data_IF_853183161251
#
_entry.id   IF_853183161251
#
_cell.length_a   1.000
_cell.length_b   1.000
_cell.length_c   1.000
_cell.angle_alpha   90.00
_cell.angle_beta   90.00
_cell.angle_gamma   90.00
#
_symmetry.space_group_name_H-M   'P 1'
#
loop_
_entity.id
_entity.type
_entity.pdbx_description
1 polymer ?
#
# COMPACT_ATOMS: atom_id res chain seq x y z
N UNK A 1 58.55 -45.06 -7.65
CA UNK A 1 58.41 -43.30 -7.03
C UNK A 1 58.06 -42.51 -8.09
N UNK A 2 57.41 -42.55 -9.00
CA UNK A 2 57.01 -41.77 -10.15
C UNK A 2 55.55 -41.64 -10.00
N UNK A 3 54.51 -43.02 -9.65
CA UNK A 3 53.20 -42.90 -9.78
C UNK A 3 52.50 -41.87 -8.45
N UNK A 4 53.29 -41.92 -7.36
CA UNK A 4 52.44 -41.27 -6.04
C UNK A 4 52.68 -39.37 -6.10
N UNK A 5 53.69 -39.22 -7.13
CA UNK A 5 53.43 -37.48 -7.56
C UNK A 5 52.56 -37.37 -8.66
N UNK A 6 52.21 -38.04 -9.42
CA UNK A 6 50.74 -37.85 -10.07
C UNK A 6 49.35 -37.78 -9.54
N UNK A 7 49.35 -38.72 -8.43
CA UNK A 7 47.85 -38.29 -7.87
C UNK A 7 48.09 -37.52 -6.57
N UNK A 8 49.10 -37.29 -6.28
CA UNK A 8 49.27 -35.92 -5.00
C UNK A 8 49.03 -34.31 -5.56
N UNK A 9 49.90 -34.61 -7.34
CA UNK A 9 49.19 -32.95 -7.88
C UNK A 9 47.77 -33.04 -8.15
N UNK A 10 46.90 -33.37 -8.40
CA UNK A 10 45.55 -33.64 -8.51
C UNK A 10 44.91 -33.87 -7.29
N UNK A 11 45.01 -34.05 -6.27
CA UNK A 11 44.38 -33.68 -4.91
C UNK A 11 44.81 -33.12 -4.54
N UNK A 12 45.97 -32.18 -4.58
CA UNK A 12 45.92 -30.50 -4.56
C UNK A 12 45.15 -29.93 -5.12
N UNK A 13 45.21 -29.73 -6.55
CA UNK A 13 44.59 -28.95 -7.70
C UNK A 13 42.79 -29.10 -7.33
N UNK A 14 42.23 -30.28 -6.75
CA UNK A 14 40.93 -30.16 -6.01
C UNK A 14 40.59 -29.28 -4.82
N UNK A 15 41.70 -29.78 -4.06
CA UNK A 15 42.09 -29.11 -2.39
C UNK A 15 41.90 -27.63 -2.74
N UNK A 16 42.47 -26.69 -3.68
CA UNK A 16 42.63 -25.55 -4.02
C UNK A 16 41.40 -25.26 -4.58
N UNK A 17 40.71 -25.68 -5.62
CA UNK A 17 39.44 -25.32 -6.35
C UNK A 17 38.43 -25.25 -5.25
N UNK A 18 38.30 -25.74 -4.23
CA UNK A 18 36.96 -25.82 -3.26
C UNK A 18 37.65 -24.52 -2.25
N UNK A 19 38.25 -23.94 -2.14
CA UNK A 19 38.79 -22.89 -1.58
C UNK A 19 38.18 -21.50 -2.42
N UNK A 20 38.05 -21.56 -3.68
CA UNK A 20 37.57 -20.72 -4.32
C UNK A 20 36.49 -20.45 -4.67
N UNK A 21 35.24 -21.13 -4.04
CA UNK A 21 33.95 -20.85 -3.88
C UNK A 21 33.19 -20.51 -2.69
N UNK A 22 33.61 -20.43 -1.66
CA UNK A 22 33.53 -19.13 -0.72
C UNK A 22 33.55 -17.66 -1.09
N UNK A 23 32.52 -17.28 -2.50
CA UNK A 23 32.39 -15.93 -2.62
C UNK A 23 31.55 -15.70 -1.60
N UNK A 24 31.80 -15.00 -0.50
CA UNK A 24 30.63 -14.17 0.32
C UNK A 24 29.45 -13.40 -0.74
N UNK A 25 28.71 -14.03 -0.72
CA UNK A 25 26.96 -13.63 -0.85
C UNK A 25 26.82 -12.54 -0.33
N UNK A 26 27.79 -11.66 -0.36
CA UNK A 26 26.98 -10.18 0.62
C UNK A 26 26.09 -9.71 -0.23
N UNK A 27 25.00 -9.69 0.49
CA UNK A 27 23.64 -9.13 0.35
C UNK A 27 23.48 -7.65 0.17
N UNK A 28 23.68 -7.27 -1.56
CA UNK A 28 23.35 -6.12 -2.03
C UNK A 28 22.68 -5.70 -2.00
N UNK A 29 22.10 -5.43 -0.40
CA UNK A 29 20.91 -4.15 -0.61
C UNK A 29 20.71 -2.87 -1.47
N UNK A 30 19.55 -2.85 -2.02
CA UNK A 30 18.91 -1.87 -3.02
C UNK A 30 19.27 -0.56 -2.33
N UNK A 31 19.72 0.01 -3.23
CA UNK A 31 20.43 1.37 -2.82
C UNK A 31 19.40 2.44 -3.23
N UNK A 32 18.35 2.41 -3.69
CA UNK A 32 17.08 3.06 -4.13
C UNK A 32 16.17 2.67 -3.46
N UNK A 33 15.66 1.50 -2.46
CA UNK A 33 14.75 1.26 -2.09
C UNK A 33 15.60 0.45 -0.28
N UNK A 34 14.36 0.95 0.51
CA UNK A 34 14.75 0.03 1.53
C UNK A 34 14.11 -1.24 1.97
N UNK A 35 14.96 -2.16 2.63
CA UNK A 35 14.42 -3.15 3.03
C UNK A 35 13.36 -3.21 4.00
N UNK A 36 12.34 -4.32 4.23
CA UNK A 36 11.48 -4.35 5.37
C UNK A 36 12.16 -4.12 6.61
N UNK A 37 13.25 -5.21 6.85
CA UNK A 37 14.10 -4.71 7.71
C UNK A 37 14.90 -3.48 7.98
N UNK A 38 14.91 -2.77 7.16
CA UNK A 38 15.76 -1.36 7.21
C UNK A 38 14.32 -0.08 7.63
N UNK A 39 13.48 -0.47 7.44
CA UNK A 39 12.31 -0.10 7.60
C UNK A 39 12.24 -0.13 9.38
N UNK A 40 11.60 -1.50 9.10
CA UNK A 40 11.38 -1.87 10.68
C UNK A 40 11.94 -1.26 12.04
N UNK A 41 13.80 -1.35 11.64
CA UNK A 41 14.33 -0.56 12.24
C UNK A 41 14.51 0.73 12.70
N UNK A 42 13.64 1.31 11.61
CA UNK A 42 13.76 3.07 11.55
C UNK A 42 12.50 3.44 11.77
N UNK A 43 12.44 4.09 13.01
CA UNK A 43 11.06 4.77 13.76
C UNK A 43 10.35 5.76 12.90
N UNK A 44 11.32 6.59 11.95
CA UNK A 44 11.28 7.77 11.27
C UNK A 44 10.68 7.28 10.00
N UNK A 45 11.42 5.85 9.05
CA UNK A 45 10.22 5.55 7.95
C UNK A 45 9.51 4.96 8.17
N UNK A 46 8.89 4.02 9.35
CA UNK A 46 7.44 3.91 9.93
C UNK A 46 6.51 5.13 9.81
N UNK A 47 7.13 5.94 10.71
CA UNK A 47 6.49 7.52 10.75
C UNK A 47 6.21 8.02 9.12
N UNK A 48 7.26 8.13 8.55
CA UNK A 48 6.95 8.49 7.54
C UNK A 48 5.64 7.58 6.70
N UNK A 49 5.49 6.64 6.45
CA UNK A 49 4.72 5.48 6.26
C UNK A 49 3.04 5.82 6.79
N UNK A 50 3.18 6.16 7.67
CA UNK A 50 1.65 6.42 8.71
C UNK A 50 1.44 7.68 8.24
N UNK A 51 2.26 8.95 7.95
CA UNK A 51 1.72 10.14 7.73
C UNK A 51 1.01 9.77 6.24
N UNK A 52 1.79 9.23 5.11
CA UNK A 52 1.79 8.71 3.68
C UNK A 52 0.15 8.58 3.63
N UNK A 53 -0.46 7.74 5.02
CA UNK A 53 -2.23 7.28 4.87
C UNK A 53 -3.24 8.26 4.83
N UNK A 54 -3.27 9.37 5.36
CA UNK A 54 -3.87 10.37 5.30
C UNK A 54 -3.55 11.05 4.28
N UNK A 55 -1.91 11.37 4.21
CA UNK A 55 -2.11 12.11 2.68
C UNK A 55 -2.19 11.25 1.20
N UNK A 56 -2.87 10.31 1.36
CA UNK A 56 -3.60 9.57 0.18
C UNK A 56 -5.10 9.89 0.02
N UNK A 57 -5.40 10.76 1.29
CA UNK A 57 -6.96 10.99 1.12
C UNK A 57 -7.45 12.25 0.29
N UNK A 58 -6.22 12.82 -0.03
CA UNK A 58 -6.38 14.14 -0.70
C UNK A 58 -5.61 13.75 -2.20
N UNK A 59 -5.06 12.40 -2.81
CA UNK A 59 -4.16 12.21 -4.03
C UNK A 59 -5.51 12.70 -5.07
N UNK A 60 -5.27 13.68 -6.09
CA UNK A 60 -5.86 14.12 -7.23
C UNK A 60 -5.91 12.47 -8.21
N UNK A 61 -7.10 12.26 -8.42
CA UNK A 61 -6.98 10.92 -10.00
C UNK A 61 -6.53 9.57 -9.36
N UNK A 62 -6.64 9.29 -8.15
CA UNK A 62 -6.28 8.05 -7.61
C UNK A 62 -7.04 6.74 -7.97
N UNK A 63 -8.71 6.85 -7.86
CA UNK A 63 -9.91 6.17 -8.67
C UNK A 63 -10.14 6.13 -9.78
N UNK A 64 -9.85 7.07 -10.84
CA UNK A 64 -10.80 7.13 -12.14
C UNK A 64 -9.83 8.26 -12.90
N UNK A 65 -8.65 8.64 -12.88
CA UNK A 65 -7.27 9.46 -13.21
C UNK A 65 -8.54 10.93 -14.06
N UNK A 66 -9.77 11.10 -13.23
CA UNK A 66 -10.47 12.72 -14.30
C UNK A 66 -10.35 13.93 -13.22
N UNK A 67 -10.51 15.00 -13.65
CA UNK A 67 -10.43 16.34 -12.87
C UNK A 67 -11.72 15.98 -11.74
N UNK A 68 -12.38 15.28 -11.77
CA UNK A 68 -13.61 15.54 -10.88
C UNK A 68 -12.95 14.46 -10.19
N UNK A 69 -11.83 13.60 -9.73
CA UNK A 69 -11.72 13.02 -8.92
C UNK A 69 -10.13 13.30 -8.37
N UNK A 70 -10.66 14.06 -7.06
CA UNK A 70 -10.04 14.94 -6.28
C UNK A 70 -9.46 14.08 -4.20
N UNK A 71 -10.20 12.68 -4.98
CA UNK A 71 -9.49 11.89 -3.35
C UNK A 71 -10.91 11.79 -2.58
N UNK A 72 -10.70 11.46 -1.58
CA UNK A 72 -11.64 11.19 -0.42
C UNK A 72 -12.70 12.44 -0.18
N UNK A 73 -12.10 13.66 -1.01
CA UNK A 73 -13.56 15.37 -0.23
C UNK A 73 -14.18 14.58 -1.81
N UNK A 74 -13.77 13.92 -2.82
CA UNK A 74 -14.86 13.61 -4.00
C UNK A 74 -15.94 12.53 -3.72
N UNK A 75 -15.60 11.46 -3.04
CA UNK A 75 -16.19 10.23 -2.17
C UNK A 75 -17.44 11.27 -1.26
N UNK A 76 -17.21 12.04 -0.61
CA UNK A 76 -17.77 12.98 0.67
C UNK A 76 -19.04 14.16 -0.65
N UNK A 77 -18.51 14.74 -1.50
CA UNK A 77 -19.43 15.78 -2.31
C UNK A 77 -20.45 14.30 -3.06
N UNK A 78 -20.31 13.29 -3.13
CA UNK A 78 -20.85 12.57 -3.91
C UNK A 78 -21.82 12.15 -2.67
N UNK A 79 -21.74 12.24 -1.52
CA UNK A 79 -22.50 11.94 -0.54
C UNK A 79 -23.71 12.94 -0.28
N UNK A 80 -22.85 14.20 -0.14
CA UNK A 80 -23.99 15.65 -0.12
C UNK A 80 -24.56 15.83 -1.16
N UNK A 81 -24.10 15.32 -2.16
CA UNK A 81 -25.10 15.80 -3.54
C UNK A 81 -26.41 14.48 -2.92
N UNK A 82 -25.97 13.49 -3.18
CA UNK A 82 -26.99 12.13 -3.13
C UNK A 82 -28.17 11.99 -1.76
N UNK A 83 -27.31 13.11 -1.08
CA UNK A 83 -28.64 13.19 0.04
C UNK A 83 -29.08 14.93 0.25
N UNK A 84 -28.72 15.05 -1.19
CA UNK A 84 -29.45 16.76 -1.00
C UNK A 84 -28.85 17.95 -0.39
N UNK A 85 -27.77 17.45 0.97
CA UNK A 85 -27.24 18.61 1.52
C UNK A 85 -26.71 19.54 0.51
N UNK A 86 -26.03 19.37 -0.57
CA UNK A 86 -25.50 19.94 -1.61
C UNK A 86 -26.40 19.73 -3.03
N UNK A 87 -26.56 21.45 -3.85
CA UNK A 87 -27.02 20.68 -4.63
C UNK A 87 -25.87 21.43 -6.19
N UNK A 88 -26.09 20.52 -7.45
CA UNK A 88 -25.25 21.04 -8.17
C UNK A 88 -25.84 21.20 -9.54
N UNK A 89 -25.41 22.59 -10.13
CA UNK A 89 -25.76 22.84 -11.91
C UNK A 89 -25.72 21.73 -12.62
N UNK A 90 -26.74 21.90 -13.67
CA UNK A 90 -26.81 20.56 -14.56
C UNK A 90 -25.91 20.15 -15.64
N UNK A 91 -24.83 20.79 -16.16
CA UNK A 91 -23.58 20.65 -16.56
C UNK A 91 -22.50 19.90 -16.08
N UNK A 92 -23.01 19.94 -14.69
CA UNK A 92 -21.41 19.22 -13.73
C UNK A 92 -21.72 17.49 -13.42
N UNK A 93 -20.73 17.03 -13.80
CA UNK A 93 -20.23 15.33 -13.31
C UNK A 93 -21.30 15.15 -12.17
N UNK A 94 -21.41 15.73 -11.18
CA UNK A 94 -21.95 15.41 -10.03
C UNK A 94 -23.59 15.51 -10.03
N UNK A 95 -24.15 16.10 -11.16
CA UNK A 95 -25.31 16.43 -11.07
C UNK A 95 -26.06 14.54 -11.10
N UNK A 96 -25.19 13.65 -11.92
CA UNK A 96 -25.59 12.25 -12.25
C UNK A 96 -26.34 11.93 -10.70
N UNK A 97 -25.69 12.30 -9.92
CA UNK A 97 -26.00 12.00 -8.35
C UNK A 97 -27.08 12.44 -7.91
N UNK A 98 -27.54 13.80 -8.28
CA UNK A 98 -28.55 14.34 -7.76
C UNK A 98 -29.36 13.84 -8.25
N UNK A 99 -29.94 13.39 -9.47
CA UNK A 99 -31.17 12.74 -10.06
C UNK A 99 -31.97 11.80 -9.49
N UNK A 100 -32.73 11.88 -9.01
CA UNK A 100 -34.22 10.86 -8.27
C UNK A 100 -34.18 9.55 -9.23
N UNK A 101 -33.94 9.91 -10.51
CA UNK A 101 -33.75 8.57 -11.44
C UNK A 101 -32.57 8.12 -12.21
N UNK A 102 -31.18 8.49 -11.31
CA UNK A 102 -30.40 7.71 -12.12
C UNK A 102 -29.55 7.13 -10.53
N UNK A 103 -29.97 6.65 -9.93
CA UNK A 103 -29.68 5.06 -9.24
C UNK A 103 -29.05 4.32 -9.81
N UNK A 104 -29.28 4.03 -11.47
CA UNK A 104 -28.50 3.08 -12.49
C UNK A 104 -27.20 3.44 -12.34
N UNK A 105 -26.70 4.79 -12.37
CA UNK A 105 -25.58 5.08 -12.30
C UNK A 105 -24.69 4.69 -11.07
N UNK A 106 -24.35 4.00 -10.24
CA UNK A 106 -24.53 3.44 -8.75
C UNK A 106 -24.22 2.14 -9.25
N UNK A 107 -24.44 1.38 -10.29
CA UNK A 107 -23.95 0.07 -10.62
C UNK A 107 -22.09 -0.57 -10.69
N UNK A 108 -21.94 -1.47 -10.76
CA UNK A 108 -20.51 -1.96 -10.80
C UNK A 108 -20.04 -1.42 -12.08
N UNK A 109 -20.44 -1.25 -13.33
CA UNK A 109 -20.11 -0.24 -14.27
C UNK A 109 -19.66 1.09 -14.58
N UNK A 110 -19.99 1.48 -13.20
CA UNK A 110 -20.10 3.32 -13.26
C UNK A 110 -18.58 3.76 -12.54
N UNK A 111 -18.63 4.83 -12.85
CA UNK A 111 -17.09 5.39 -12.85
C UNK A 111 -17.47 5.72 -10.80
N UNK A 112 -18.31 6.02 -10.34
CA UNK A 112 -18.50 6.17 -8.96
C UNK A 112 -18.06 5.05 -8.22
N UNK A 113 -18.39 3.84 -8.53
CA UNK A 113 -18.40 2.71 -7.94
C UNK A 113 -16.83 2.34 -8.01
N UNK A 114 -16.00 2.43 -9.13
CA UNK A 114 -15.41 2.08 -9.35
C UNK A 114 -13.70 2.97 -8.96
N UNK A 115 -14.19 4.31 -8.52
CA UNK A 115 -13.67 4.93 -7.98
C UNK A 115 -13.68 5.07 -6.86
N UNK A 116 -14.77 5.08 -6.26
CA UNK A 116 -14.57 4.58 -4.30
C UNK A 116 -13.77 3.36 -4.11
N UNK A 117 -13.87 2.35 -4.72
CA UNK A 117 -13.54 0.75 -4.34
C UNK A 117 -12.47 0.92 -4.51
N UNK A 118 -11.10 1.87 -6.22
CA UNK A 118 -10.34 2.12 -6.01
C UNK A 118 -9.44 2.38 -5.05
N UNK A 119 -10.40 4.05 -4.60
CA UNK A 119 -9.62 4.56 -3.44
C UNK A 119 -9.63 4.00 -2.33
N UNK A 120 -10.46 3.55 -1.95
CA UNK A 120 -10.95 2.43 -0.90
C UNK A 120 -9.72 1.66 -0.51
N UNK A 121 -10.06 0.94 -0.99
CA UNK A 121 -8.43 -0.14 -1.31
C UNK A 121 -6.93 0.22 -1.23
N UNK A 122 -7.33 1.10 -1.95
CA UNK A 122 -5.75 1.62 -1.96
C UNK A 122 -5.51 2.06 -0.64
N UNK A 123 -5.82 2.89 -0.40
CA UNK A 123 -5.92 3.23 1.78
C UNK A 123 -6.22 1.89 2.62
N UNK A 124 -6.78 1.28 2.56
CA UNK A 124 -6.56 -0.06 3.17
C UNK A 124 -5.26 -0.78 2.83
N UNK A 125 -4.54 -0.54 1.82
CA UNK A 125 -2.93 -1.34 1.23
C UNK A 125 -2.27 -0.54 2.02
N UNK A 126 -2.18 1.20 2.02
CA UNK A 126 -1.62 1.87 2.66
C UNK A 126 -1.17 1.27 4.04
N UNK A 127 -2.62 0.93 5.22
CA UNK A 127 -2.66 0.88 6.28
C UNK A 127 -2.13 -0.58 6.30
N UNK A 128 -2.23 -1.79 5.88
CA UNK A 128 -2.02 -3.13 5.47
C UNK A 128 -0.29 -3.11 5.34
N UNK A 129 0.44 -2.40 4.76
CA UNK A 129 1.97 -2.03 4.40
C UNK A 129 2.68 -1.95 5.91
N UNK A 130 2.19 -0.86 6.85
CA UNK A 130 2.52 -0.38 8.06
C UNK A 130 2.40 -2.16 9.33
N UNK A 131 0.91 -2.32 8.97
CA UNK A 131 0.64 -3.54 9.58
C UNK A 131 1.47 -4.79 9.60
N UNK A 132 1.90 -4.36 8.05
CA UNK A 132 2.68 -5.92 7.84
C UNK A 132 4.46 -6.14 8.82
N UNK A 133 4.78 -4.05 8.21
CA UNK A 133 6.20 -4.33 8.72
C UNK A 133 6.15 -4.60 9.99
N UNK A 134 5.54 -3.99 11.14
CA UNK A 134 5.68 -4.17 12.75
C UNK A 134 5.15 -5.54 13.42
N UNK A 135 6.25 -5.83 14.23
CA UNK A 135 6.15 -7.07 14.77
C UNK A 135 5.69 -6.71 16.20
N UNK A 136 4.51 -7.07 16.67
CA UNK A 136 3.97 -6.42 18.31
C UNK A 136 4.66 -6.31 19.33
N UNK A 137 5.58 -7.86 18.90
CA UNK A 137 6.56 -8.31 19.97
C UNK A 137 7.66 -7.87 20.37
N UNK A 138 8.08 -7.19 19.16
CA UNK A 138 9.90 -6.33 19.03
C UNK A 138 9.98 -4.90 18.84
N UNK A 139 8.37 -4.64 18.62
CA UNK A 139 8.45 -3.17 18.36
C UNK A 139 8.26 -1.89 19.72
N UNK A 140 9.09 -1.45 19.51
CA UNK A 140 9.27 0.03 20.71
C UNK A 140 7.69 0.38 21.05
N UNK A 141 7.44 1.03 22.08
CA UNK A 141 6.45 1.73 22.01
C UNK A 141 6.08 2.90 21.75
N UNK A 142 6.81 3.34 20.80
CA UNK A 142 6.72 4.61 19.70
C UNK A 142 5.82 3.83 18.11
N UNK A 143 6.37 2.84 17.99
CA UNK A 143 5.84 1.55 16.85
C UNK A 143 4.40 0.68 17.59
N UNK A 144 4.66 0.63 18.42
CA UNK A 144 3.16 0.02 18.91
C UNK A 144 2.00 1.33 18.69
N UNK A 145 2.57 2.77 19.08
CA UNK A 145 1.19 3.89 18.76
C UNK A 145 1.11 3.84 17.03
N UNK A 146 2.23 4.00 16.60
CA UNK A 146 2.24 3.39 14.73
C UNK A 146 1.31 2.54 14.38
N UNK A 147 1.24 1.35 14.67
CA UNK A 147 0.59 0.30 14.18
C UNK A 147 -0.94 0.39 14.96
N UNK A 148 -1.25 0.60 16.31
CA UNK A 148 -2.43 1.28 16.60
C UNK A 148 -3.36 1.88 15.58
N UNK A 149 -2.48 2.87 14.99
CA UNK A 149 -3.24 4.13 14.71
C UNK A 149 -3.50 3.22 13.07
N UNK A 150 -2.17 3.06 12.64
CA UNK A 150 -2.27 1.80 11.21
C UNK A 150 -4.11 1.02 11.22
N UNK A 151 -4.23 0.23 11.91
CA UNK A 151 -4.87 -0.88 12.59
C UNK A 151 -6.71 0.43 12.39
N UNK A 152 -6.41 1.38 13.16
CA UNK A 152 -7.68 2.26 13.24
C UNK A 152 -7.99 2.99 11.92
N UNK A 153 -7.10 3.31 11.08
CA UNK A 153 -7.60 3.71 9.71
C UNK A 153 -8.27 2.88 8.65
N UNK A 154 -7.31 1.39 8.90
CA UNK A 154 -7.94 0.17 8.43
C UNK A 154 -9.10 -0.05 8.84
N UNK A 155 -9.84 0.01 9.73
CA UNK A 155 -10.78 -0.82 10.47
C UNK A 155 -11.84 1.22 10.14
N UNK A 156 -11.55 2.05 9.51
CA UNK A 156 -12.21 3.53 9.57
C UNK A 156 -12.53 3.26 7.97
N UNK A 157 -11.80 2.57 6.96
CA UNK A 157 -11.87 2.06 5.83
C UNK A 157 -12.68 1.58 5.54
N UNK A 158 -12.91 0.01 6.64
CA UNK A 158 -13.63 -1.27 6.32
C UNK A 158 -14.80 -0.30 6.34
N UNK A 159 -15.16 0.18 7.31
CA UNK A 159 -15.93 0.66 8.00
C UNK A 159 -16.94 1.52 6.77
N UNK A 160 -16.48 2.45 6.34
CA UNK A 160 -16.78 3.02 5.17
C UNK A 160 -16.70 2.29 4.01
N UNK A 161 -16.73 1.53 3.89
CA UNK A 161 -16.85 0.28 2.79
C UNK A 161 -18.26 -0.57 2.87
N UNK A 162 -17.90 -0.81 4.01
CA UNK A 162 -19.59 -1.63 4.15
C UNK A 162 -20.67 -0.74 4.26
N UNK A 163 -20.41 0.40 4.32
CA UNK A 163 -21.69 1.40 3.82
C UNK A 163 -21.54 1.75 3.25
N UNK A 164 -20.76 1.43 1.98
CA UNK A 164 -21.10 1.50 0.46
C UNK A 164 -21.99 0.31 0.18
N UNK A 165 -20.96 -0.79 0.10
CA UNK A 165 -21.30 -1.90 -0.27
C UNK A 165 -22.18 -2.65 0.56
N UNK A 166 -23.32 -2.53 1.07
CA UNK A 166 -23.65 -3.07 2.50
C UNK A 166 -24.78 -4.58 1.42
N UNK A 167 -24.37 -4.99 1.55
CA UNK A 167 -24.88 -6.49 1.02
C UNK A 167 -26.32 -6.67 1.42
#
# INVERSE_FOLDING_TARGET
MKILNKYGMGMALVAASSFMLTGCIDETFPTQNATTGQVEENSQAVEAMLMAVPAQLNTETLGRGAHWDFGYPAIMHVRDVMTQDMATANENMYNQFSSWGQNEAQGIDYAYAQMLWTAQTSYVNGANVIIRTLDPETASDTQLGYLGAALAYRAMFYLDMGREYEF
#
